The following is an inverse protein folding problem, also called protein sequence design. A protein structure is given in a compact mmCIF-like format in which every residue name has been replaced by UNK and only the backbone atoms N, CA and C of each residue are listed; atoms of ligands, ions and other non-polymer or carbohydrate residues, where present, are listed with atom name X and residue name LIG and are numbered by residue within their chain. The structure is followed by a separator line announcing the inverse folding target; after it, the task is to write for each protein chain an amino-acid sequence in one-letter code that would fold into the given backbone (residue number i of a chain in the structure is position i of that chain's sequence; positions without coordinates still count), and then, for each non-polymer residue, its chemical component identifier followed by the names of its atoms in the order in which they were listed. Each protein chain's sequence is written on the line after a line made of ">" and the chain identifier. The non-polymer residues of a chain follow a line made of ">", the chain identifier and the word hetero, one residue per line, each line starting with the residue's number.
data_IF_535671920751
#
_entry.id   IF_535671920751
#
_cell.length_a   1.000
_cell.length_b   1.000
_cell.length_c   1.000
_cell.angle_alpha   90.00
_cell.angle_beta   90.00
_cell.angle_gamma   90.00
#
_symmetry.space_group_name_H-M   'P 1'
#
loop_
_entity.id
_entity.type
_entity.pdbx_description
1 polymer ?
#
# COMPACT_ATOMS: atom_id res chain seq x y z
N UNK A 1 -19.21 -13.39 -3.82
CA UNK A 1 -19.01 -13.37 -2.73
C UNK A 1 -18.24 -12.16 -1.89
N UNK A 2 -18.57 -11.94 -1.14
CA UNK A 2 -18.54 -10.69 -0.74
C UNK A 2 -16.97 -10.63 0.08
N UNK A 3 -16.28 -11.94 0.52
CA UNK A 3 -15.51 -11.96 0.68
C UNK A 3 -14.09 -12.28 -0.15
N UNK A 4 -14.34 -12.85 -1.32
CA UNK A 4 -13.85 -12.74 -2.54
C UNK A 4 -13.20 -11.53 -3.07
N UNK A 5 -14.27 -10.46 -2.83
CA UNK A 5 -14.48 -8.90 -3.25
C UNK A 5 -13.15 -8.43 -2.64
N UNK A 6 -13.72 -8.48 -1.17
CA UNK A 6 -12.83 -7.73 -0.11
C UNK A 6 -11.22 -8.40 -0.26
N UNK A 7 -11.05 -9.82 -1.05
CA UNK A 7 -9.26 -10.28 -1.21
C UNK A 7 -8.89 -9.41 -2.34
N UNK A 8 -9.77 -9.11 -3.63
CA UNK A 8 -9.24 -8.79 -4.31
C UNK A 8 -8.84 -7.12 -4.26
N UNK A 9 -9.85 -6.50 -3.79
CA UNK A 9 -9.81 -4.97 -2.93
C UNK A 9 -8.08 -4.74 -2.53
N UNK A 10 -8.08 -5.81 -1.35
CA UNK A 10 -6.83 -5.82 -0.77
C UNK A 10 -6.12 -5.80 -1.54
N UNK A 11 -5.66 -6.75 -3.17
CA UNK A 11 -4.59 -7.16 -3.18
C UNK A 11 -4.25 -6.27 -4.26
N UNK A 12 -5.21 -5.54 -4.75
CA UNK A 12 -5.15 -4.15 -5.43
C UNK A 12 -4.75 -2.76 -4.83
N UNK A 13 -5.44 -2.92 -3.38
CA UNK A 13 -4.93 -1.50 -2.71
C UNK A 13 -3.45 -1.96 -2.70
N UNK A 14 -3.01 -2.94 -2.28
CA UNK A 14 -1.38 -3.25 -2.27
C UNK A 14 -0.70 -3.24 -3.28
N UNK A 15 -1.00 -3.29 -4.35
CA UNK A 15 -0.35 -3.38 -5.95
C UNK A 15 0.24 -1.88 -6.25
N UNK A 16 -0.89 -1.33 -5.93
CA UNK A 16 -1.32 0.58 -6.16
C UNK A 16 -0.38 1.40 -5.16
N UNK A 17 -0.53 0.73 -3.47
CA UNK A 17 0.51 1.62 -2.76
C UNK A 17 1.61 1.42 -3.12
N UNK A 18 1.91 0.28 -3.47
CA UNK A 18 3.55 -0.47 -3.84
C UNK A 18 4.34 0.16 -5.30
N UNK A 19 3.37 0.14 -6.10
CA UNK A 19 3.84 1.06 -7.58
C UNK A 19 3.68 2.71 -7.26
N UNK A 20 2.92 3.02 -6.67
CA UNK A 20 3.20 4.76 -6.12
C UNK A 20 4.07 4.87 -5.26
N UNK A 21 4.86 4.08 -3.80
CA UNK A 21 5.73 4.29 -3.41
C UNK A 21 7.09 4.16 -4.04
N UNK A 22 7.07 3.09 -5.25
CA UNK A 22 7.64 2.96 -6.02
C UNK A 22 8.35 4.61 -7.05
N UNK A 23 7.34 5.40 -7.31
CA UNK A 23 7.35 6.44 -8.16
C UNK A 23 8.09 6.95 -6.72
N UNK A 24 7.60 7.64 -5.47
CA UNK A 24 8.07 8.67 -4.79
C UNK A 24 9.29 8.30 -3.94
N UNK A 25 10.03 6.86 -4.04
CA UNK A 25 11.01 6.79 -3.96
C UNK A 25 12.01 6.95 -5.26
N UNK A 26 11.70 6.63 -6.22
CA UNK A 26 12.18 7.35 -7.39
C UNK A 26 12.28 8.63 -7.65
N UNK A 27 11.58 9.47 -7.18
CA UNK A 27 11.36 10.90 -7.35
C UNK A 27 12.79 11.52 -5.91
N UNK A 28 12.55 11.11 -4.74
CA UNK A 28 13.47 11.45 -3.98
C UNK A 28 14.67 11.14 -4.49
N UNK A 29 14.72 9.60 -5.10
CA UNK A 29 16.21 9.13 -5.56
C UNK A 29 17.19 10.43 -6.61
N UNK A 30 15.88 11.14 -7.67
CA UNK A 30 16.29 12.10 -8.60
C UNK A 30 16.97 12.93 -8.43
N UNK A 31 18.11 13.01 -8.93
CA UNK A 31 18.95 14.04 -9.27
C UNK A 31 18.71 15.32 -9.36
N UNK A 32 17.44 15.21 -9.68
CA UNK A 32 16.55 16.30 -10.78
C UNK A 32 15.89 17.53 -9.44
N UNK A 33 15.41 16.11 -8.23
CA UNK A 33 14.54 16.89 -7.25
C UNK A 33 15.50 17.71 -6.55
N UNK A 34 17.00 17.49 -6.25
CA UNK A 34 18.03 17.75 -5.37
C UNK A 34 18.68 18.93 -6.13
N UNK A 35 18.88 18.88 -7.37
CA UNK A 35 19.27 20.20 -8.33
C UNK A 35 18.48 21.34 -8.74
N UNK A 36 16.92 20.99 -8.16
CA UNK A 36 15.91 22.44 -8.86
C UNK A 36 15.49 22.99 -7.88
N UNK A 37 15.27 22.00 -6.64
CA UNK A 37 14.12 22.55 -6.06
C UNK A 37 14.40 22.46 -4.23
N UNK A 38 15.86 22.50 -3.94
CA UNK A 38 16.71 22.44 -2.89
C UNK A 38 15.73 21.68 -1.98
N UNK A 39 16.21 21.58 -0.62
CA UNK A 39 15.73 20.63 0.66
C UNK A 39 14.10 20.46 0.76
N UNK A 40 13.42 21.58 0.02
CA UNK A 40 12.28 21.69 0.46
C UNK A 40 11.25 20.74 -0.33
N UNK A 41 12.10 20.47 -2.14
CA UNK A 41 11.30 19.83 -2.57
C UNK A 41 11.17 17.98 -2.33
N UNK A 42 12.00 18.06 -1.60
CA UNK A 42 11.98 16.19 -0.83
C UNK A 42 10.59 16.10 0.36
N UNK A 43 9.89 17.02 0.20
CA UNK A 43 8.80 17.20 1.46
C UNK A 43 7.59 16.37 0.85
N UNK A 44 7.01 17.11 -0.23
CA UNK A 44 5.98 15.90 -0.96
C UNK A 44 6.30 14.74 -1.38
N UNK A 45 7.49 14.29 -1.61
CA UNK A 45 7.54 12.80 -1.87
C UNK A 45 8.11 12.08 -0.65
N UNK A 46 8.60 12.15 0.21
CA UNK A 46 8.65 11.84 1.52
C UNK A 46 7.08 11.42 2.40
N UNK A 47 6.94 12.46 2.26
CA UNK A 47 4.95 12.79 2.61
C UNK A 47 4.32 11.69 2.20
N UNK A 48 4.28 11.42 0.46
CA UNK A 48 3.60 10.71 -0.45
C UNK A 48 3.98 9.18 0.11
N UNK A 49 5.11 8.67 -0.01
CA UNK A 49 6.01 7.49 0.48
C UNK A 49 5.75 7.40 1.95
N UNK A 50 5.09 8.02 2.82
CA UNK A 50 4.85 7.49 3.86
C UNK A 50 3.13 7.39 4.12
N UNK A 51 2.55 8.21 3.01
CA UNK A 51 1.38 8.05 2.81
C UNK A 51 1.34 6.21 2.18
N UNK A 52 1.89 6.18 1.02
CA UNK A 52 1.63 5.00 0.21
C UNK A 52 2.44 3.47 0.96
N UNK A 53 2.75 3.89 2.23
CA UNK A 53 3.38 2.90 3.39
C UNK A 53 2.15 2.19 4.26
N UNK A 54 1.59 3.40 4.55
CA UNK A 54 -0.19 3.42 5.60
C UNK A 54 -1.09 2.54 4.49
N UNK A 55 -1.29 2.69 2.97
CA UNK A 55 -2.27 2.37 2.29
C UNK A 55 -1.56 0.91 2.03
N UNK A 56 -0.55 0.55 1.78
CA UNK A 56 -0.37 -0.88 2.14
C UNK A 56 -0.44 -1.28 2.69
N UNK A 57 -0.07 -1.01 3.95
CA UNK A 57 -0.27 -1.61 5.47
C UNK A 57 -1.55 -1.58 5.91
N UNK A 58 -2.50 -0.70 5.54
CA UNK A 58 -4.17 -0.74 5.89
C UNK A 58 -4.48 -2.19 5.02
N UNK A 59 -4.46 -2.01 3.71
CA UNK A 59 -4.95 -2.95 2.48
C UNK A 59 -3.95 -4.51 2.99
N UNK A 60 -3.20 -4.89 3.52
CA UNK A 60 -2.90 -6.23 4.11
C UNK A 60 -3.63 -6.66 5.64
N UNK A 61 -3.82 -5.46 6.29
CA UNK A 61 -4.75 -5.69 7.73
C UNK A 61 -6.44 -6.08 6.78
N UNK A 62 -6.88 -5.90 5.98
CA UNK A 62 -8.03 -6.29 5.24
C UNK A 62 -7.51 -7.33 4.97
N UNK A 63 -6.92 -7.93 3.99
CA UNK A 63 -6.32 -9.58 3.47
C UNK A 63 -6.45 -9.92 4.59
N UNK A 64 -5.85 -9.88 5.95
CA UNK A 64 -5.81 -11.00 6.89
C UNK A 64 -7.29 -11.06 7.81
N UNK A 65 -7.75 -10.11 7.60
CA UNK A 65 -9.47 -10.34 8.00
C UNK A 65 -10.08 -10.55 7.34
N UNK A 66 -9.94 -10.70 6.25
CA UNK A 66 -10.59 -11.62 4.87
C UNK A 66 -10.15 -13.10 4.71
N UNK A 67 -8.54 -13.51 5.23
CA UNK A 67 -8.17 -14.57 5.47
C UNK A 67 -8.30 -15.36 6.91
N UNK A 68 -8.60 -14.36 7.64
CA UNK A 68 -9.09 -15.25 9.33
C UNK A 68 -10.79 -15.57 8.82
N UNK A 69 -11.65 -14.59 8.06
CA UNK A 69 -12.83 -14.86 7.89
C UNK A 69 -12.94 -16.45 7.14
N UNK A 70 -12.42 -16.61 6.30
CA UNK A 70 -12.21 -17.99 5.42
C UNK A 70 -11.63 -19.10 6.45
N UNK A 71 -10.91 -19.14 7.22
CA UNK A 71 -10.41 -20.28 7.97
C UNK A 71 -11.78 -20.13 9.05
N UNK A 72 -12.10 -19.48 9.61
CA UNK A 72 -13.40 -19.10 10.97
C UNK A 72 -14.49 -20.29 9.90
N UNK A 73 -14.60 -19.83 8.77
CA UNK A 73 -15.64 -20.57 7.56
C UNK A 73 -15.78 -22.39 7.55
N UNK A 74 -14.04 -22.41 7.56
CA UNK A 74 -13.77 -23.85 7.64
C UNK A 74 -13.46 -24.55 8.71
N UNK A 75 -13.23 -23.95 9.60
CA UNK A 75 -13.20 -24.48 10.97
C UNK A 75 -14.38 -25.11 11.55
N UNK A 76 -15.72 -23.94 11.33
CA UNK A 76 -16.86 -24.35 11.65
C UNK A 76 -17.63 -25.67 10.65
N UNK A 77 -17.22 -25.99 9.58
CA UNK A 77 -17.51 -26.95 8.95
C UNK A 77 -16.75 -28.31 9.35
N UNK A 78 -15.64 -28.42 9.72
CA UNK A 78 -14.59 -29.52 10.19
C UNK A 78 -15.58 -30.06 11.64
#
# INVERSE_FOLDING_TARGET
>A
MKIDNSFNIALNGIQRGLASARGHAAEIASADTLRKGGPGALVEPLVGLKLDELQVKSSVEVLKAADRMIGSLLDEKA
#
